data_IF_769275245074
#
_entry.id   IF_769275245074
#
_cell.length_a   1.000
_cell.length_b   1.000
_cell.length_c   1.000
_cell.angle_alpha   90.00
_cell.angle_beta   90.00
_cell.angle_gamma   90.00
#
_symmetry.space_group_name_H-M   'P 1'
#
loop_
_entity.id
_entity.type
_entity.pdbx_description
1 polymer ?
#
# COMPACT_ATOMS: atom_id res chain seq x y z
N UNK A 1 18.31 2.44 3.06
CA UNK A 1 18.10 3.29 1.47
C UNK A 1 17.22 2.20 0.70
N UNK A 2 17.96 1.21 0.40
CA UNK A 2 17.23 0.44 -0.47
C UNK A 2 15.89 -0.44 -0.38
N UNK A 3 15.56 -0.68 0.79
CA UNK A 3 14.40 -0.36 1.25
C UNK A 3 13.66 0.34 0.81
N UNK A 4 13.73 1.79 0.90
CA UNK A 4 13.33 3.28 0.26
C UNK A 4 12.69 2.99 -1.05
N UNK A 5 14.17 2.75 -1.99
CA UNK A 5 14.02 3.09 -3.24
C UNK A 5 13.37 1.44 -3.62
N UNK A 6 13.49 1.03 -3.43
CA UNK A 6 12.40 -0.65 -3.43
C UNK A 6 10.70 -0.26 -3.62
N UNK A 7 10.63 0.29 -2.20
CA UNK A 7 9.52 0.94 -2.06
C UNK A 7 8.75 1.73 -3.19
N UNK A 8 9.79 2.78 -3.29
CA UNK A 8 9.23 3.86 -4.37
C UNK A 8 9.21 3.20 -5.88
N UNK A 9 9.99 2.29 -6.06
CA UNK A 9 9.75 1.23 -7.34
C UNK A 9 8.85 0.68 -7.64
N UNK A 10 8.12 -0.11 -6.61
CA UNK A 10 7.29 -1.31 -6.36
C UNK A 10 5.80 0.02 -6.98
N UNK A 11 5.61 1.23 -5.93
CA UNK A 11 4.53 1.96 -5.97
C UNK A 11 4.40 2.38 -7.59
N UNK A 12 5.75 3.32 -7.92
CA UNK A 12 5.21 3.86 -9.03
C UNK A 12 5.41 2.61 -10.24
N UNK A 13 5.64 1.37 -10.66
CA UNK A 13 5.18 0.65 -11.09
C UNK A 13 3.96 0.00 -11.39
N UNK A 14 3.03 0.05 -9.56
CA UNK A 14 1.55 0.05 -9.88
C UNK A 14 0.89 1.18 -10.29
N UNK A 15 1.75 2.24 -10.32
CA UNK A 15 0.84 3.30 -10.68
C UNK A 15 0.77 3.01 -12.52
N UNK A 16 1.92 2.86 -12.86
CA UNK A 16 2.53 2.78 -14.19
C UNK A 16 1.12 1.64 -15.02
N UNK A 17 1.25 0.60 -14.18
CA UNK A 17 0.19 -0.30 -14.61
C UNK A 17 -1.14 0.05 -14.83
N UNK A 18 -1.94 0.81 -13.34
CA UNK A 18 -3.13 1.52 -13.65
C UNK A 18 -2.99 2.36 -14.61
N UNK A 19 -2.33 3.02 -15.25
CA UNK A 19 -2.12 4.16 -15.90
C UNK A 19 -2.47 3.10 -17.38
N UNK A 20 -1.77 2.48 -17.90
CA UNK A 20 -1.40 1.50 -19.14
C UNK A 20 -3.49 0.89 -19.11
N UNK A 21 -3.74 0.49 -18.37
CA UNK A 21 -5.38 -0.06 -17.95
C UNK A 21 -6.28 0.49 -18.51
N UNK A 22 -6.10 1.85 -17.08
CA UNK A 22 -6.94 3.23 -17.49
C UNK A 22 -6.95 3.93 -19.01
N UNK A 23 -5.91 4.06 -19.81
CA UNK A 23 -5.96 4.37 -21.46
C UNK A 23 -6.31 3.35 -21.83
N UNK A 24 -6.13 1.62 -22.04
CA UNK A 24 -6.94 0.96 -23.05
C UNK A 24 -8.58 1.54 -22.71
N UNK A 25 -8.75 1.34 -22.13
CA UNK A 25 -10.50 1.84 -22.12
C UNK A 25 -10.53 2.95 -22.88
N UNK A 26 -9.93 4.17 -22.53
CA UNK A 26 -10.35 5.22 -24.04
C UNK A 26 -9.69 5.07 -25.05
N UNK A 27 -8.89 3.98 -24.96
CA UNK A 27 -8.04 4.05 -26.71
C UNK A 27 -8.91 3.92 -27.82
N UNK A 28 -8.43 4.55 -29.10
CA UNK A 28 -9.28 4.10 -30.11
C UNK A 28 -9.48 2.66 -30.07
N UNK A 29 -10.66 2.42 -31.62
CA UNK A 29 -11.26 1.09 -30.88
C UNK A 29 -10.54 0.17 -31.67
N UNK A 30 -9.73 0.03 -32.66
CA UNK A 30 -8.92 -1.34 -32.84
C UNK A 30 -7.87 -1.38 -32.11
N UNK A 31 -7.23 -0.09 -31.32
CA UNK A 31 -6.13 -0.69 -30.26
C UNK A 31 -7.16 -1.06 -29.11
N UNK A 32 -8.44 -0.57 -28.63
CA UNK A 32 -8.68 -1.60 -27.43
C UNK A 32 -9.06 -2.81 -27.77
N UNK A 33 -9.46 -3.24 -29.02
CA UNK A 33 -10.17 -4.66 -29.24
C UNK A 33 -8.63 -5.50 -29.22
N UNK A 34 -7.69 -4.93 -29.55
CA UNK A 34 -6.50 -5.65 -29.66
C UNK A 34 -5.65 -6.10 -28.12
N UNK A 35 -6.15 -4.97 -26.69
CA UNK A 35 -5.30 -4.98 -25.52
C UNK A 35 -6.62 -5.29 -24.63
N UNK A 36 -7.85 -5.45 -25.02
CA UNK A 36 -8.60 -5.37 -23.28
C UNK A 36 -8.85 -6.80 -23.35
N UNK A 37 -8.56 -8.03 -23.80
CA UNK A 37 -8.37 -9.14 -23.22
C UNK A 37 -7.27 -9.87 -22.86
N UNK A 38 -6.01 -8.48 -22.44
CA UNK A 38 -4.77 -9.29 -22.00
C UNK A 38 -4.58 -9.39 -20.81
N UNK A 39 -3.65 -10.19 -20.43
CA UNK A 39 -3.33 -10.14 -19.16
C UNK A 39 -2.32 -8.65 -18.62
N UNK A 40 -1.99 -8.53 -17.57
CA UNK A 40 -1.51 -7.18 -17.39
C UNK A 40 -0.11 -7.59 -17.66
N UNK A 41 0.72 -8.68 -17.80
CA UNK A 41 1.79 -8.61 -18.47
C UNK A 41 2.08 -8.84 -20.11
N UNK A 42 1.27 -9.74 -20.67
CA UNK A 42 0.73 -9.39 -22.07
C UNK A 42 1.01 -7.95 -22.26
N UNK A 43 -0.29 -7.21 -21.29
CA UNK A 43 -0.43 -6.07 -21.71
C UNK A 43 0.82 -4.94 -21.94
N UNK A 44 1.94 -4.89 -20.94
CA UNK A 44 3.07 -4.34 -20.89
C UNK A 44 3.84 -4.74 -22.76
N UNK A 45 4.19 -6.26 -22.66
CA UNK A 45 5.06 -6.45 -23.57
C UNK A 45 4.00 -6.19 -24.76
N UNK A 46 2.72 -6.18 -24.92
CA UNK A 46 2.65 -5.74 -26.37
C UNK A 46 2.33 -4.21 -26.55
N UNK A 47 1.98 -3.99 -25.56
CA UNK A 47 2.11 -2.30 -25.69
C UNK A 47 3.53 -1.40 -25.92
N UNK A 48 4.66 -1.77 -25.21
CA UNK A 48 5.85 -1.84 -25.43
C UNK A 48 6.38 -2.25 -26.63
N UNK A 49 5.65 -3.00 -27.74
CA UNK A 49 6.00 -3.13 -28.77
C UNK A 49 5.75 -2.53 -30.11
N UNK A 50 4.18 -1.77 -29.53
CA UNK A 50 3.88 -0.83 -30.25
C UNK A 50 4.92 0.20 -31.10
N UNK A 51 4.52 0.33 -32.41
CA UNK A 51 5.17 1.19 -33.66
C UNK A 51 3.95 2.48 -33.77
N UNK A 52 4.23 3.47 -33.30
CA UNK A 52 3.77 4.75 -33.48
C UNK A 52 4.73 5.57 -34.55
N UNK A 53 3.71 6.02 -35.30
CA UNK A 53 4.74 6.87 -36.56
C UNK A 53 4.76 8.47 -35.44
N UNK A 54 6.20 8.72 -35.16
CA UNK A 54 6.52 9.74 -34.76
C UNK A 54 6.05 10.84 -35.48
N UNK A 55 5.96 10.59 -36.72
CA UNK A 55 5.70 12.07 -37.47
C UNK A 55 4.62 12.23 -38.01
N UNK A 56 3.36 11.88 -37.16
CA UNK A 56 2.01 11.90 -37.56
C UNK A 56 1.55 11.55 -36.32
N UNK A 57 1.36 12.39 -35.23
CA UNK A 57 1.04 12.09 -33.34
C UNK A 57 -0.55 13.03 -33.75
N UNK A 58 -0.76 13.53 -34.87
CA UNK A 58 -1.93 14.64 -34.94
C UNK A 58 -3.05 13.41 -34.76
N UNK A 59 -2.65 12.38 -35.25
CA UNK A 59 -3.83 11.06 -35.50
C UNK A 59 -3.33 10.59 -34.11
N UNK A 60 -5.01 10.24 -33.25
CA UNK A 60 -5.41 9.82 -32.16
C UNK A 60 -4.60 8.22 -31.73
N UNK A 61 -4.34 7.66 -33.00
CA UNK A 61 -3.71 6.43 -33.22
C UNK A 61 -2.75 6.15 -32.82
N UNK A 62 -1.85 6.86 -33.84
CA UNK A 62 -0.76 7.34 -33.48
C UNK A 62 -0.35 7.88 -31.86
N UNK A 63 -0.33 8.96 -31.28
CA UNK A 63 -0.72 9.29 -30.34
C UNK A 63 -0.77 8.08 -29.21
N UNK A 64 -2.12 7.59 -29.36
CA UNK A 64 -2.61 6.48 -28.14
C UNK A 64 -0.91 5.43 -27.95
N UNK A 65 -0.57 5.03 -29.56
CA UNK A 65 0.82 4.18 -29.28
C UNK A 65 1.79 4.49 -28.51
N UNK A 66 2.03 5.66 -28.81
CA UNK A 66 3.41 6.29 -28.46
C UNK A 66 3.41 6.39 -27.12
N UNK A 67 2.39 6.84 -26.48
CA UNK A 67 1.84 7.02 -24.75
C UNK A 67 1.79 5.51 -24.29
N UNK A 68 0.94 4.77 -24.71
CA UNK A 68 1.17 3.69 -24.04
C UNK A 68 2.61 2.29 -24.06
N UNK A 69 3.23 3.05 -25.29
CA UNK A 69 4.51 2.29 -25.63
C UNK A 69 5.83 2.94 -24.30
N UNK A 70 5.46 4.11 -24.25
CA UNK A 70 6.14 5.01 -23.15
C UNK A 70 6.06 4.88 -21.80
N UNK A 71 4.65 4.49 -21.22
CA UNK A 71 4.47 3.73 -20.19
C UNK A 71 4.82 2.44 -20.02
N UNK A 72 4.47 1.50 -21.07
CA UNK A 72 4.91 0.11 -21.17
C UNK A 72 6.47 -0.05 -20.57
N UNK A 73 7.30 0.81 -21.52
CA UNK A 73 8.91 0.79 -21.31
C UNK A 73 9.15 1.04 -19.57
N UNK A 74 8.38 1.97 -19.40
CA UNK A 74 8.72 2.60 -17.82
C UNK A 74 8.40 1.16 -16.93
N UNK A 75 6.87 0.89 -17.09
CA UNK A 75 6.47 -0.63 -16.39
C UNK A 75 7.74 -1.81 -16.35
N UNK A 76 8.56 -1.63 -17.65
CA UNK A 76 9.77 -3.04 -17.69
C UNK A 76 10.71 -2.09 -17.58
N UNK A 77 10.79 -1.19 -16.86
CA UNK A 77 12.21 -0.67 -16.31
C UNK A 77 12.08 -0.83 -14.96
N UNK A 78 10.59 -0.29 -14.24
CA UNK A 78 10.13 -0.67 -12.89
C UNK A 78 10.44 -1.70 -12.19
N UNK A 79 10.10 -2.56 -13.06
CA UNK A 79 9.82 -4.20 -13.17
C UNK A 79 11.65 -4.89 -12.73
N UNK A 80 12.62 -4.18 -13.93
CA UNK A 80 13.90 -5.02 -13.69
C UNK A 80 14.00 -3.92 -12.07
N UNK A 81 14.31 -3.03 -11.86
CA UNK A 81 14.78 -2.02 -11.28
C UNK A 81 14.11 -3.03 -9.52
N UNK A 82 12.99 -3.22 -9.61
CA UNK A 82 12.36 -3.56 -8.80
C UNK A 82 13.10 -5.00 -8.23
N UNK A 83 13.16 -5.71 -8.92
CA UNK A 83 13.81 -7.39 -9.01
C UNK A 83 15.30 -7.06 -8.41
N UNK A 84 15.62 -6.47 -8.86
CA UNK A 84 17.47 -5.64 -8.82
C UNK A 84 17.67 -5.49 -7.55
N UNK A 85 16.48 -4.40 -6.98
CA UNK A 85 16.82 -4.10 -5.64
C UNK A 85 16.21 -5.08 -4.18
N UNK A 86 15.37 -6.12 -5.12
CA UNK A 86 14.66 -6.66 -3.98
C UNK A 86 16.18 -8.22 -4.28
N UNK A 87 16.90 -8.54 -4.63
CA UNK A 87 18.37 -8.88 -5.07
C UNK A 87 19.07 -8.70 -4.28
N UNK A 88 19.21 -7.52 -3.88
CA UNK A 88 20.52 -6.74 -3.28
C UNK A 88 19.58 -7.24 -1.64
N UNK A 89 18.68 -6.52 -1.59
CA UNK A 89 18.11 -6.38 -0.05
C UNK A 89 18.15 -7.96 0.51
N UNK A 90 17.84 -8.84 0.00
CA UNK A 90 18.01 -10.54 0.27
C UNK A 90 19.28 -10.63 0.19
N UNK A 91 20.09 -10.24 -0.22
CA UNK A 91 21.73 -10.83 -0.09
C UNK A 91 22.32 -9.83 1.42
N UNK A 92 21.91 -8.61 1.34
CA UNK A 92 22.29 -7.78 2.69
C UNK A 92 21.35 -8.38 3.77
N UNK A 93 20.33 -9.10 4.02
CA UNK A 93 19.93 -10.03 4.92
C UNK A 93 20.00 -10.99 5.24
N UNK A 94 21.04 -11.88 4.39
CA UNK A 94 21.34 -12.94 4.41
C UNK A 94 23.05 -12.95 5.48
N UNK A 95 23.42 -11.52 4.55
CA UNK A 95 25.00 -11.06 5.89
C UNK A 95 24.60 -10.74 7.03
N UNK A 96 23.24 -10.16 7.28
CA UNK A 96 22.89 -8.96 8.64
C UNK A 96 22.08 -10.19 9.64
N UNK A 97 21.58 -10.96 9.09
CA UNK A 97 20.27 -11.32 9.91
C UNK A 97 20.11 -12.82 9.28
N UNK A 98 20.79 -13.48 9.46
CA UNK A 98 20.48 -15.12 8.75
C UNK A 98 19.47 -15.44 9.38
N UNK A 99 19.84 -15.92 10.75
CA UNK A 99 18.65 -16.58 11.75
C UNK A 99 17.36 -15.76 11.57
N UNK A 100 17.04 -14.58 11.43
CA UNK A 100 15.83 -13.71 10.90
C UNK A 100 15.09 -14.12 9.77
N UNK A 101 16.01 -14.40 8.90
CA UNK A 101 15.65 -14.98 7.11
C UNK A 101 15.56 -16.44 7.02
N UNK A 102 15.45 -16.81 7.95
CA UNK A 102 15.19 -18.65 8.05
C UNK A 102 13.48 -18.63 8.94
N UNK A 103 13.14 -17.47 9.81
CA UNK A 103 12.09 -17.91 9.82
C UNK A 103 10.61 -17.93 8.77
N UNK A 104 10.01 -18.86 8.94
CA UNK A 104 8.86 -19.26 8.24
C UNK A 104 7.83 -18.03 7.94
N UNK A 105 7.36 -17.94 6.65
CA UNK A 105 6.67 -16.53 6.82
C UNK A 105 7.74 -14.86 6.89
N UNK A 106 8.64 -15.16 7.20
CA UNK A 106 9.10 -13.56 7.02
C UNK A 106 10.00 -13.94 5.41
N UNK A 107 9.91 -13.49 4.95
CA UNK A 107 9.90 -13.02 3.45
C UNK A 107 11.26 -11.37 3.52
N UNK A 108 11.82 -11.31 2.69
CA UNK A 108 12.72 -10.19 2.98
C UNK A 108 12.54 -8.91 3.11
N UNK A 109 11.12 -8.73 2.40
CA UNK A 109 10.43 -7.39 2.72
C UNK A 109 10.05 -7.16 3.75
N UNK A 110 9.85 -8.34 4.96
CA UNK A 110 9.13 -8.46 6.47
C UNK A 110 10.46 -8.13 7.00
N UNK A 111 11.45 -9.36 6.94
CA UNK A 111 12.57 -9.06 7.77
C UNK A 111 13.19 -7.59 7.39
N UNK A 112 13.34 -6.82 6.44
CA UNK A 112 14.33 -5.49 6.04
C UNK A 112 12.89 -4.42 6.76
N UNK A 113 11.73 -4.79 7.08
CA UNK A 113 10.87 -3.64 7.95
C UNK A 113 11.12 -3.46 9.08
N UNK A 114 11.47 -5.53 9.52
CA UNK A 114 12.01 -5.48 10.77
C UNK A 114 13.38 -5.01 11.30
N UNK A 115 14.48 -5.09 10.57
CA UNK A 115 15.45 -4.60 10.87
C UNK A 115 15.86 -3.22 10.45
N UNK A 116 14.67 -2.24 10.02
CA UNK A 116 14.66 -0.87 10.03
C UNK A 116 14.38 -0.40 11.11
N UNK A 117 13.42 -1.22 11.75
CA UNK A 117 12.10 -0.47 12.44
C UNK A 117 13.20 -0.77 13.98
N UNK A 118 13.81 -2.18 14.30
CA UNK A 118 14.92 -2.22 15.47
C UNK A 118 15.46 -1.63 15.25
N UNK A 119 16.69 -1.13 14.48
CA UNK A 119 17.77 -0.15 14.21
C UNK A 119 18.78 -1.04 14.73
N UNK A 120 20.07 -0.77 15.41
CA UNK A 120 21.35 -1.29 15.95
C UNK A 120 20.96 -1.42 17.18
N UNK A 121 19.71 -1.81 17.59
CA UNK A 121 19.82 -1.74 18.80
C UNK A 121 18.35 -3.05 19.35
N UNK A 122 18.85 -4.49 19.17
CA UNK A 122 18.29 -5.41 18.92
C UNK A 122 18.19 -5.49 20.61
N UNK A 123 18.63 -5.38 22.02
CA UNK A 123 18.85 -5.68 23.17
C UNK A 123 17.85 -4.93 23.44
N UNK A 124 17.33 -3.93 22.92
CA UNK A 124 15.64 -3.54 23.64
C UNK A 124 14.50 -3.68 23.43
N UNK A 125 14.82 -4.76 22.41
CA UNK A 125 13.28 -5.66 22.06
C UNK A 125 13.41 -7.11 23.53
N UNK A 126 12.98 -7.09 24.76
CA UNK A 126 13.44 -8.08 25.50
C UNK A 126 11.88 -9.01 26.11
N UNK A 127 11.08 -8.33 24.89
CA UNK A 127 9.44 -8.85 25.48
C UNK A 127 8.92 -8.61 23.93
N UNK A 128 7.69 -9.61 24.12
CA UNK A 128 6.67 -9.23 22.73
C UNK A 128 5.51 -7.83 22.71
N UNK A 129 5.91 -7.23 24.45
CA UNK A 129 5.70 -5.95 24.92
C UNK A 129 6.18 -4.71 24.12
N UNK A 130 8.04 -5.05 24.83
CA UNK A 130 8.18 -3.87 23.83
C UNK A 130 8.46 -4.08 22.55
N UNK A 131 8.15 -4.90 21.67
CA UNK A 131 7.82 -4.84 20.08
C UNK A 131 6.64 -4.44 19.90
N UNK A 132 5.25 -4.66 20.52
CA UNK A 132 4.00 -4.56 20.14
C UNK A 132 3.90 -2.97 20.64
N UNK A 133 4.82 -2.06 21.75
CA UNK A 133 4.97 -0.93 21.88
C UNK A 133 5.78 -0.06 20.55
N UNK A 134 6.73 -0.38 19.95
CA UNK A 134 7.65 0.00 18.90
C UNK A 134 6.85 0.17 17.70
N UNK A 135 6.09 -1.33 17.48
CA UNK A 135 5.52 -1.19 16.14
C UNK A 135 4.11 -0.45 16.14
N UNK A 136 3.63 0.13 17.23
CA UNK A 136 2.25 1.05 17.37
C UNK A 136 1.18 0.22 18.06
N UNK A 137 1.24 -0.74 17.84
CA UNK A 137 -0.03 -1.97 18.28
C UNK A 137 -0.14 -2.61 19.23
N UNK A 138 0.59 -1.53 20.41
CA UNK A 138 0.82 -2.08 21.86
C UNK A 138 -1.08 -1.63 22.16
N UNK A 139 -2.04 -2.49 23.06
CA UNK A 139 -3.34 -1.92 23.69
C UNK A 139 -3.11 -0.65 24.17
N UNK A 140 -4.21 0.25 23.85
CA UNK A 140 -3.55 1.15 24.93
C UNK A 140 -4.70 1.03 26.52
N UNK A 141 -4.13 1.10 27.21
CA UNK A 141 -4.81 0.44 28.34
C UNK A 141 -6.40 1.86 28.64
N UNK A 142 -7.58 0.67 28.67
CA UNK A 142 -8.83 1.82 29.08
C UNK A 142 -8.35 2.66 30.54
N UNK A 143 -9.06 3.66 30.63
CA UNK A 143 -8.97 4.53 31.94
C UNK A 143 -9.82 3.69 32.91
N UNK A 144 -9.12 3.05 33.68
CA UNK A 144 -9.80 3.08 35.32
C UNK A 144 -8.19 1.36 35.55
N UNK A 145 -7.47 1.14 35.00
CA UNK A 145 -6.94 -0.27 36.02
C UNK A 145 -5.84 -0.61 35.73
N UNK A 146 -5.09 -0.57 36.94
CA UNK A 146 -3.60 -0.34 37.33
C UNK A 146 -3.14 -1.23 36.57
N UNK A 147 -2.16 -1.39 35.39
CA UNK A 147 -1.43 -2.72 34.94
C UNK A 147 -0.53 -3.45 35.46
N UNK A 148 -1.22 -4.26 35.98
CA UNK A 148 -0.16 -5.21 36.85
C UNK A 148 0.66 -6.06 35.71
N UNK A 149 1.75 -6.23 35.80
CA UNK A 149 2.65 -6.65 34.68
C UNK A 149 2.76 -8.64 35.05
N UNK A 150 1.49 -8.88 34.34
CA UNK A 150 1.96 -10.62 33.71
C UNK A 150 0.48 -11.05 32.95
N UNK A 151 0.04 -10.02 32.68
CA UNK A 151 -1.44 -10.99 31.84
C UNK A 151 -1.69 -9.77 30.72
N UNK A 152 -0.87 -11.06 29.75
CA UNK A 152 -0.93 -10.84 27.70
C UNK A 152 -2.31 -11.32 27.07
N UNK A 153 -2.76 -12.02 28.12
CA UNK A 153 -3.91 -13.06 27.31
C UNK A 153 -5.52 -12.42 27.88
N UNK A 154 -5.94 -11.04 28.37
CA UNK A 154 -7.50 -10.76 28.35
C UNK A 154 -7.76 -9.74 27.12
N UNK A 155 -7.66 -9.66 25.90
CA UNK A 155 -8.52 -8.50 25.54
C UNK A 155 -9.93 -9.37 25.75
N UNK A 156 -10.17 -7.31 26.60
CA UNK A 156 -11.47 -7.57 27.51
C UNK A 156 -12.60 -7.11 26.08
N UNK A 157 -12.99 -8.24 25.47
CA UNK A 157 -14.30 -8.04 24.50
C UNK A 157 -15.30 -7.33 25.87
N UNK A 158 -15.77 -6.34 25.48
CA UNK A 158 -16.62 -5.44 26.05
C UNK A 158 -17.84 -6.16 25.40
N UNK A 159 -18.90 -6.77 26.16
CA UNK A 159 -20.06 -7.19 25.39
C UNK A 159 -20.88 -5.94 24.72
N UNK A 160 -21.65 -6.38 23.80
CA UNK A 160 -21.89 -5.04 22.88
C UNK A 160 -23.00 -4.28 24.19
N UNK A 161 -22.91 -2.83 23.56
CA UNK A 161 -23.81 -2.49 24.51
C UNK A 161 -25.34 -2.62 23.86
N UNK A 162 -26.25 -2.65 24.33
CA UNK A 162 -27.69 -2.56 24.10
C UNK A 162 -27.91 -1.38 23.09
N UNK A 163 -28.36 -1.80 21.99
CA UNK A 163 -29.38 -0.46 21.03
C UNK A 163 -30.25 -0.13 21.80
N UNK A 164 -30.08 1.49 22.48
CA UNK A 164 -31.06 1.90 22.50
C UNK A 164 -32.30 2.43 21.43
N UNK A 165 -32.92 1.80 21.47
CA UNK A 165 -34.47 1.92 20.20
C UNK A 165 -35.52 2.50 21.02
N UNK A 166 -35.32 4.00 21.65
CA UNK A 166 -35.98 5.02 22.33
C UNK A 166 -36.13 6.30 20.69
N UNK A 167 -37.21 6.85 20.21
CA UNK A 167 -37.08 7.75 19.41
C UNK A 167 -37.33 9.04 19.66
N UNK A 168 -36.60 10.08 18.95
CA UNK A 168 -36.47 11.07 19.47
C UNK A 168 -37.70 11.75 19.40
N UNK A 169 -38.33 12.06 20.91
CA UNK A 169 -39.28 13.44 20.89
C UNK A 169 -38.99 14.58 20.62
N UNK A 170 -38.88 15.15 19.65
CA UNK A 170 -38.87 16.94 19.14
C UNK A 170 -39.45 17.89 19.89
N UNK A 171 -38.98 18.21 21.04
CA UNK A 171 -39.18 19.39 21.28
C UNK A 171 -38.75 20.79 21.20
N UNK A 172 -39.20 21.36 19.78
CA UNK A 172 -38.56 22.37 19.46
C UNK A 172 -39.67 23.39 20.27
N UNK A 173 -38.48 24.30 20.88
CA UNK A 173 -38.27 26.03 20.91
C UNK A 173 -40.10 26.91 21.08
N UNK A 174 -39.97 27.38 22.46
CA UNK A 174 -41.05 28.82 22.41
C UNK A 174 -39.94 29.85 23.13
N UNK A 175 -39.45 30.57 22.43
CA UNK A 175 -38.52 31.95 22.82
C UNK A 175 -39.65 33.02 22.73
N UNK A 176 -39.79 33.64 24.34
CA UNK A 176 -40.77 35.07 23.91
C UNK A 176 -39.95 36.10 23.09
N UNK A 177 -40.33 37.00 22.57
CA UNK A 177 -40.14 38.32 21.84
C UNK A 177 -40.34 39.20 22.67
N UNK A 178 -39.33 40.18 22.50
CA UNK A 178 -39.19 41.54 23.01
C UNK A 178 -40.72 42.58 22.31
N UNK A 179 -41.24 43.06 23.87
CA UNK A 179 -42.18 44.36 23.83
C UNK A 179 -41.81 45.51 23.11
N UNK A 180 -41.73 46.39 22.50
CA UNK A 180 -41.84 47.66 21.82
C UNK A 180 -42.05 48.40 22.87
N UNK A 181 -41.39 49.85 23.79
CA UNK A 181 -42.42 50.85 23.84
C UNK A 181 -40.88 51.55 23.98
#
# INVERSE_FOLDING_TARGET
>A
MLRVARNGAVKARTAALNTLRSMVITAPEPLRTQLRSLSSAQLVTACARLRPDPTNLLDPAQSAKQALRSIAQRAQHLDTETRSLRKQLDDLIQTAAPATAAIFGLGPDTVSALLVTIGDNPDRLRSEAAFAHLCGVAPIPASSAKPTATDYTAAATAPATARCTSPPSCDCATTPQPRLR
#
